data_IF_206000828288
#
_entry.id   IF_206000828288
#
_cell.length_a   1.000
_cell.length_b   1.000
_cell.length_c   1.000
_cell.angle_alpha   90.00
_cell.angle_beta   90.00
_cell.angle_gamma   90.00
#
_symmetry.space_group_name_H-M   'P 1'
#
loop_
_entity.id
_entity.type
_entity.pdbx_description
1 polymer ?
#
# COMPACT_ATOMS: atom_id res chain seq x y z
N UNK A 1 -13.27 38.93 -38.82
CA UNK A 1 -13.29 40.63 -39.92
C UNK A 1 -11.49 40.52 -39.75
N UNK A 2 -11.21 39.12 -41.18
CA UNK A 2 -10.73 39.68 -42.52
C UNK A 2 -9.65 40.98 -42.65
N UNK A 3 -8.80 40.08 -43.92
CA UNK A 3 -7.92 40.73 -44.44
C UNK A 3 -7.51 39.98 -45.41
N UNK A 4 -8.27 39.50 -46.96
CA UNK A 4 -7.38 39.14 -47.75
C UNK A 4 -6.73 40.41 -48.08
N UNK A 5 -4.96 40.33 -48.87
CA UNK A 5 -4.79 39.67 -50.16
C UNK A 5 -3.72 40.21 -50.84
N UNK A 6 -2.80 39.81 -51.28
CA UNK A 6 -2.65 40.06 -52.85
C UNK A 6 -2.09 39.30 -53.31
N UNK A 7 -1.65 38.88 -55.17
CA UNK A 7 -0.87 37.97 -55.50
C UNK A 7 0.05 38.63 -56.10
N UNK A 8 1.05 38.02 -56.91
CA UNK A 8 2.15 38.40 -57.61
C UNK A 8 3.01 37.48 -58.28
N UNK A 9 2.96 37.31 -59.73
CA UNK A 9 2.88 35.90 -60.26
C UNK A 9 4.28 35.80 -61.33
N UNK A 10 4.83 34.48 -61.18
CA UNK A 10 5.79 33.88 -62.70
C UNK A 10 6.14 34.81 -63.27
N UNK A 11 7.73 34.01 -63.71
CA UNK A 11 8.00 32.71 -64.76
C UNK A 11 9.82 32.96 -64.70
N UNK A 12 9.98 31.60 -64.75
CA UNK A 12 10.58 31.04 -66.16
C UNK A 12 11.44 31.90 -66.80
N UNK A 13 12.74 31.03 -66.67
CA UNK A 13 13.56 30.71 -68.10
C UNK A 13 15.09 29.84 -67.78
N UNK A 14 15.15 28.91 -68.25
CA UNK A 14 16.28 28.81 -68.32
C UNK A 14 16.09 28.72 -70.57
N UNK A 15 17.33 28.34 -71.33
CA UNK A 15 18.39 27.36 -71.11
C UNK A 15 19.87 27.47 -71.44
N UNK A 16 20.45 26.65 -72.35
CA UNK A 16 21.45 26.44 -73.01
C UNK A 16 22.63 27.29 -73.19
N UNK A 17 24.16 26.95 -73.06
CA UNK A 17 24.88 25.70 -73.86
C UNK A 17 26.42 25.92 -73.92
N UNK A 18 27.36 24.78 -73.98
CA UNK A 18 28.30 24.58 -74.51
C UNK A 18 29.32 25.95 -75.25
N UNK A 19 30.37 26.00 -75.18
CA UNK A 19 31.62 24.84 -74.83
C UNK A 19 32.65 25.14 -75.19
N UNK A 20 34.10 24.77 -74.30
CA UNK A 20 35.54 24.32 -74.17
C UNK A 20 36.33 25.89 -74.87
N UNK A 21 37.10 26.38 -74.43
CA UNK A 21 38.69 26.03 -73.73
C UNK A 21 39.40 27.20 -73.53
N UNK A 22 40.30 27.59 -72.37
CA UNK A 22 41.57 27.04 -72.27
C UNK A 22 42.22 27.06 -71.23
N UNK A 23 43.33 26.41 -70.33
CA UNK A 23 43.78 25.98 -69.46
C UNK A 23 44.45 26.79 -68.33
N UNK A 24 44.56 26.85 -67.06
CA UNK A 24 45.62 26.30 -66.51
C UNK A 24 45.55 26.41 -64.98
N UNK A 25 46.16 25.56 -64.54
CA UNK A 25 46.43 25.23 -62.67
C UNK A 25 45.39 25.73 -61.91
N UNK A 26 44.49 24.78 -61.11
CA UNK A 26 44.96 24.64 -59.59
C UNK A 26 44.77 23.00 -59.11
N UNK A 27 44.66 22.65 -58.27
CA UNK A 27 44.46 22.07 -57.29
C UNK A 27 43.79 20.21 -57.82
N UNK A 28 44.74 18.89 -57.51
CA UNK A 28 43.56 18.17 -57.08
C UNK A 28 43.24 18.03 -55.86
N UNK A 29 42.15 18.13 -55.49
CA UNK A 29 41.37 17.68 -54.54
C UNK A 29 41.44 16.20 -54.17
N UNK A 30 42.18 15.87 -53.17
CA UNK A 30 42.29 14.44 -52.71
C UNK A 30 40.58 13.76 -52.64
N UNK A 31 39.76 13.09 -53.32
CA UNK A 31 38.89 12.46 -53.41
C UNK A 31 38.23 12.21 -51.90
N UNK A 32 36.83 12.30 -52.01
CA UNK A 32 36.77 12.47 -50.54
C UNK A 32 37.09 11.49 -49.09
N UNK A 33 37.03 9.78 -50.28
CA UNK A 33 37.86 8.80 -48.97
C UNK A 33 39.35 9.14 -49.11
N UNK A 34 40.37 10.08 -49.69
CA UNK A 34 41.91 10.20 -48.64
C UNK A 34 42.07 11.14 -48.05
N UNK A 35 41.21 12.27 -47.63
CA UNK A 35 41.07 12.98 -46.79
C UNK A 35 40.26 12.43 -45.68
N UNK A 36 39.49 11.14 -45.48
CA UNK A 36 39.43 10.57 -44.30
C UNK A 36 40.17 9.53 -43.43
N UNK A 37 41.13 8.91 -44.91
CA UNK A 37 42.15 8.13 -43.80
C UNK A 37 43.54 8.87 -43.43
N UNK A 38 43.94 9.89 -43.87
CA UNK A 38 44.42 10.92 -42.73
C UNK A 38 44.49 11.83 -41.68
N UNK A 39 43.12 12.33 -41.80
CA UNK A 39 42.52 12.63 -40.36
C UNK A 39 42.76 11.82 -39.35
N UNK A 40 42.03 10.32 -39.69
CA UNK A 40 41.93 9.57 -38.94
C UNK A 40 43.19 8.86 -38.07
N UNK A 41 44.38 8.77 -38.80
CA UNK A 41 45.51 8.13 -38.41
C UNK A 41 46.15 9.17 -37.36
N UNK A 42 46.29 10.57 -37.86
CA UNK A 42 46.57 11.70 -36.93
C UNK A 42 45.53 12.08 -35.82
N UNK A 43 44.30 11.82 -35.45
CA UNK A 43 43.52 11.49 -34.18
C UNK A 43 43.76 10.23 -33.51
N UNK A 44 44.26 9.59 -33.94
CA UNK A 44 44.84 8.24 -33.83
C UNK A 44 46.19 8.28 -32.96
N UNK A 45 47.14 8.94 -33.38
CA UNK A 45 48.22 9.24 -32.97
C UNK A 45 48.58 10.22 -31.77
N UNK A 46 47.34 10.58 -31.47
CA UNK A 46 47.49 11.89 -30.68
C UNK A 46 46.77 11.33 -29.14
N UNK A 47 45.92 10.29 -29.29
CA UNK A 47 45.53 9.11 -27.90
C UNK A 47 46.59 8.21 -27.24
N UNK A 48 48.00 8.36 -27.89
CA UNK A 48 48.16 7.02 -27.46
C UNK A 48 49.33 7.52 -26.16
N UNK A 49 49.26 9.10 -26.15
CA UNK A 49 50.70 9.50 -25.06
C UNK A 49 50.10 10.29 -24.09
N UNK A 50 48.50 9.85 -23.36
CA UNK A 50 48.45 9.56 -22.19
C UNK A 50 48.40 8.71 -21.01
N UNK A 51 49.48 8.99 -20.25
CA UNK A 51 49.53 7.76 -18.69
C UNK A 51 47.59 7.70 -18.36
N UNK A 52 46.72 9.24 -18.47
CA UNK A 52 45.78 8.91 -18.06
C UNK A 52 44.49 8.25 -18.67
N UNK A 53 44.55 7.38 -20.11
CA UNK A 53 43.56 6.78 -20.41
C UNK A 53 43.33 5.23 -19.77
N UNK A 54 44.30 5.01 -19.13
CA UNK A 54 44.52 3.60 -18.92
C UNK A 54 44.05 3.43 -17.17
N UNK A 55 43.73 4.86 -16.98
CA UNK A 55 43.45 4.89 -14.98
C UNK A 55 42.26 5.01 -15.22
N UNK A 56 41.55 5.92 -16.09
CA UNK A 56 39.45 5.87 -16.67
C UNK A 56 39.29 4.90 -17.19
N UNK A 57 40.06 3.78 -17.60
CA UNK A 57 39.19 3.05 -18.10
C UNK A 57 39.33 1.58 -16.84
N UNK A 58 39.87 1.72 -16.00
CA UNK A 58 39.96 0.43 -14.90
C UNK A 58 39.28 1.08 -13.57
N UNK A 59 38.71 2.94 -13.55
CA UNK A 59 37.54 3.45 -12.75
C UNK A 59 35.91 2.82 -13.69
N UNK A 60 36.12 2.86 -14.61
CA UNK A 60 35.12 2.62 -15.50
C UNK A 60 34.62 0.69 -15.42
N UNK A 61 35.70 0.26 -15.36
CA UNK A 61 35.94 -1.03 -15.16
C UNK A 61 35.59 -1.47 -13.55
N UNK A 62 35.86 -0.84 -13.05
CA UNK A 62 35.26 -0.82 -11.47
C UNK A 62 33.92 0.20 -11.47
N UNK A 63 33.75 0.49 -11.73
CA UNK A 63 32.06 0.87 -11.44
C UNK A 63 31.28 -0.19 -12.46
N UNK A 64 31.72 -0.89 -13.17
CA UNK A 64 31.05 -1.98 -13.82
C UNK A 64 31.02 -3.00 -13.33
N UNK A 65 32.40 -3.63 -12.85
CA UNK A 65 32.26 -4.40 -11.65
C UNK A 65 31.88 -3.96 -10.54
N UNK A 66 31.33 -2.99 -10.00
CA UNK A 66 30.59 -2.52 -8.85
C UNK A 66 28.91 -2.99 -9.68
N UNK A 67 28.67 -2.04 -10.09
CA UNK A 67 26.84 -2.09 -11.02
C UNK A 67 26.63 -3.75 -11.54
N UNK A 68 27.89 -4.42 -11.96
CA UNK A 68 28.33 -5.96 -12.52
C UNK A 68 28.21 -6.94 -11.03
N UNK A 69 28.52 -5.98 -9.57
CA UNK A 69 28.06 -7.24 -8.39
C UNK A 69 26.80 -6.94 -7.64
N UNK A 70 26.33 -5.80 -8.08
CA UNK A 70 24.53 -5.87 -7.83
C UNK A 70 23.77 -6.39 -8.77
N UNK A 71 24.15 -6.53 -9.74
CA UNK A 71 23.50 -7.26 -10.63
C UNK A 71 23.81 -8.74 -10.95
N UNK A 72 24.72 -9.09 -9.73
CA UNK A 72 25.30 -10.55 -9.64
C UNK A 72 24.52 -11.43 -8.78
N UNK A 73 24.06 -10.47 -7.68
CA UNK A 73 22.94 -10.97 -6.64
C UNK A 73 21.54 -11.24 -7.02
N UNK A 74 21.49 -13.10 -7.01
CA UNK A 74 20.37 -13.58 -7.54
C UNK A 74 19.15 -13.16 -6.36
N UNK A 75 19.10 -12.35 -5.54
CA UNK A 75 17.79 -11.31 -4.94
C UNK A 75 17.21 -10.23 -5.50
N UNK A 76 18.42 -9.77 -6.13
CA UNK A 76 17.95 -8.52 -7.15
C UNK A 76 17.78 -8.89 -8.24
N UNK A 77 17.89 -9.95 -8.70
CA UNK A 77 17.91 -10.73 -10.21
C UNK A 77 16.13 -11.23 -10.09
N UNK A 78 15.49 -11.36 -8.89
CA UNK A 78 14.54 -12.13 -8.45
C UNK A 78 13.60 -11.20 -8.53
N UNK A 79 14.32 -9.77 -7.75
CA UNK A 79 13.49 -8.62 -7.86
C UNK A 79 13.03 -7.91 -9.05
N UNK A 80 14.01 -8.02 -9.74
CA UNK A 80 14.05 -7.32 -11.21
C UNK A 80 12.83 -8.44 -12.20
N UNK A 81 13.19 -9.55 -12.20
CA UNK A 81 12.02 -10.67 -12.88
C UNK A 81 10.42 -10.49 -12.47
N UNK A 82 10.37 -10.20 -11.10
CA UNK A 82 8.71 -9.88 -10.35
C UNK A 82 8.89 -8.52 -11.22
N UNK A 83 9.78 -7.73 -11.04
CA UNK A 83 8.99 -6.15 -11.60
C UNK A 83 8.60 -6.26 -13.36
N UNK A 84 9.01 -6.82 -13.65
CA UNK A 84 9.02 -7.23 -15.06
C UNK A 84 7.73 -8.18 -15.67
N UNK A 85 7.43 -8.87 -14.19
CA UNK A 85 6.29 -9.74 -14.52
C UNK A 85 6.56 -11.31 -15.02
N UNK A 86 8.28 -11.33 -14.98
CA UNK A 86 8.42 -12.68 -15.69
C UNK A 86 8.91 -13.40 -14.20
N UNK A 87 7.63 -14.42 -13.94
CA UNK A 87 7.76 -15.00 -12.33
C UNK A 87 8.52 -16.23 -12.87
N UNK A 88 8.19 -17.30 -13.92
CA UNK A 88 9.59 -18.02 -14.20
C UNK A 88 10.76 -18.38 -14.37
N UNK A 89 11.12 -16.71 -14.62
CA UNK A 89 13.00 -16.45 -14.38
C UNK A 89 13.48 -16.37 -13.30
N UNK A 90 12.29 -16.01 -12.31
CA UNK A 90 12.42 -15.62 -10.97
C UNK A 90 12.68 -16.97 -9.90
N UNK A 91 11.60 -17.60 -10.26
CA UNK A 91 11.75 -19.79 -10.43
C UNK A 91 13.10 -19.82 -10.23
N UNK A 92 13.22 -20.11 -12.02
CA UNK A 92 14.25 -19.99 -11.94
C UNK A 92 15.60 -19.83 -11.61
N UNK A 93 16.36 -18.55 -11.36
CA UNK A 93 17.45 -18.05 -10.95
C UNK A 93 17.48 -18.87 -9.44
N UNK A 94 16.01 -18.70 -8.46
CA UNK A 94 16.31 -19.11 -6.87
C UNK A 94 16.53 -20.92 -7.47
N UNK A 95 15.71 -21.65 -8.13
CA UNK A 95 16.07 -23.06 -7.88
C UNK A 95 17.23 -23.44 -8.51
N UNK A 96 18.05 -22.38 -9.54
CA UNK A 96 19.67 -22.93 -10.00
C UNK A 96 20.45 -22.07 -8.71
N UNK A 97 20.20 -21.40 -8.10
CA UNK A 97 21.10 -21.07 -6.92
C UNK A 97 21.40 -22.59 -5.95
N UNK A 98 22.35 -22.40 -5.47
CA UNK A 98 22.86 -23.72 -4.33
C UNK A 98 22.15 -23.16 -2.99
N UNK A 99 22.27 -24.03 -2.27
CA UNK A 99 21.92 -24.32 -0.83
C UNK A 99 21.79 -22.64 0.00
N UNK A 100 23.27 -22.85 0.03
CA UNK A 100 24.11 -21.43 0.71
C UNK A 100 23.37 -19.91 0.35
N UNK A 101 22.99 -20.26 -1.21
CA UNK A 101 22.47 -18.90 -1.81
C UNK A 101 20.72 -18.76 -1.75
N UNK A 102 20.59 -19.61 -1.80
CA UNK A 102 19.17 -19.71 -1.15
C UNK A 102 18.75 -18.80 0.25
N UNK A 103 19.31 -19.83 0.96
CA UNK A 103 19.37 -19.45 2.42
C UNK A 103 19.01 -17.87 2.38
N UNK A 104 19.99 -17.30 2.03
CA UNK A 104 20.28 -16.06 1.93
C UNK A 104 19.25 -15.18 1.17
N UNK A 105 18.81 -15.72 -0.31
CA UNK A 105 17.60 -15.33 -0.86
C UNK A 105 16.57 -14.85 0.06
N UNK A 106 16.25 -16.25 0.64
CA UNK A 106 14.99 -16.40 1.78
C UNK A 106 15.24 -15.53 2.43
N UNK A 107 15.95 -15.56 3.46
CA UNK A 107 16.31 -14.11 4.52
C UNK A 107 16.01 -13.00 3.85
N UNK A 108 16.36 -12.26 2.71
CA UNK A 108 16.47 -10.98 2.00
C UNK A 108 14.69 -11.10 1.48
N UNK A 109 14.21 -12.01 1.09
CA UNK A 109 12.68 -11.94 1.10
C UNK A 109 11.86 -11.90 2.33
N UNK A 110 11.96 -12.51 3.44
CA UNK A 110 11.44 -12.46 4.80
C UNK A 110 11.50 -11.17 5.22
N UNK A 111 12.82 -10.63 5.38
CA UNK A 111 13.07 -8.74 5.38
C UNK A 111 12.13 -8.25 4.20
N UNK A 112 12.37 -8.61 2.68
CA UNK A 112 11.51 -7.31 2.36
C UNK A 112 10.01 -7.67 2.62
N UNK A 113 9.51 -8.77 2.60
CA UNK A 113 8.16 -8.99 3.16
C UNK A 113 7.28 -8.64 4.48
N UNK A 114 7.81 -8.47 5.74
CA UNK A 114 8.38 -7.84 6.97
C UNK A 114 8.34 -6.35 6.79
N UNK A 115 8.94 -5.48 6.06
CA UNK A 115 8.58 -4.33 5.75
C UNK A 115 7.81 -3.41 4.68
N UNK A 116 7.50 -4.49 4.19
CA UNK A 116 6.46 -4.04 3.20
C UNK A 116 5.23 -4.38 4.14
N UNK A 117 4.93 -5.88 4.93
CA UNK A 117 3.42 -5.94 5.73
C UNK A 117 3.34 -4.68 6.99
N UNK A 118 4.96 -3.76 7.36
CA UNK A 118 4.74 -2.73 8.31
C UNK A 118 4.25 -1.45 7.31
N UNK A 119 4.67 -1.19 6.36
CA UNK A 119 4.50 0.03 5.57
C UNK A 119 2.87 -0.31 5.35
N UNK A 120 2.59 -1.01 4.92
CA UNK A 120 0.81 -1.21 5.04
C UNK A 120 0.44 -1.31 6.21
N UNK A 121 0.49 -1.70 7.08
CA UNK A 121 0.18 -1.44 8.60
C UNK A 121 0.21 0.06 8.84
N UNK A 122 1.66 0.72 8.25
CA UNK A 122 1.37 2.27 8.77
C UNK A 122 0.68 3.22 7.69
N UNK A 123 -0.42 2.27 6.55
CA UNK A 123 -1.13 2.93 5.71
C UNK A 123 0.31 3.50 4.47
N UNK A 124 1.15 3.16 4.51
CA UNK A 124 2.23 3.91 3.65
C UNK A 124 2.49 3.08 2.44
N UNK A 125 1.60 1.95 2.23
CA UNK A 125 1.22 1.01 1.02
C UNK A 125 -0.10 0.48 1.07
N UNK A 126 -0.39 0.42 0.36
CA UNK A 126 -1.82 0.02 -0.60
C UNK A 126 -1.31 -1.77 -0.39
N UNK A 127 -2.63 -2.24 0.18
CA UNK A 127 -2.92 -3.97 -0.08
C UNK A 127 -2.33 -4.36 -1.05
N UNK A 128 -2.97 -3.80 -2.43
CA UNK A 128 -2.54 -4.51 -3.85
C UNK A 128 -1.30 -4.58 -4.08
N UNK A 129 -0.35 -3.29 -3.63
CA UNK A 129 1.10 -3.13 -3.75
C UNK A 129 1.80 -4.54 -3.01
N UNK A 130 1.27 -4.49 -1.90
CA UNK A 130 1.97 -5.69 -0.93
C UNK A 130 1.92 -7.42 -1.24
N UNK A 131 0.53 -6.92 -1.78
CA UNK A 131 -0.27 -8.62 -1.92
C UNK A 131 0.43 -8.86 -3.47
N UNK A 132 0.29 -8.16 -4.64
CA UNK A 132 1.24 -8.34 -5.85
C UNK A 132 2.88 -8.78 -5.36
N UNK A 133 3.53 -8.48 -4.56
CA UNK A 133 4.63 -8.54 -4.36
C UNK A 133 5.04 -9.92 -3.27
N UNK A 134 4.28 -10.16 -2.34
CA UNK A 134 4.15 -11.31 -1.35
C UNK A 134 3.62 -12.61 -2.44
N UNK A 135 2.28 -12.80 -3.25
CA UNK A 135 2.22 -13.46 -4.16
C UNK A 135 3.25 -14.04 -5.18
N UNK A 136 4.27 -12.74 -6.10
CA UNK A 136 5.09 -12.81 -6.67
C UNK A 136 6.51 -14.28 -5.92
N UNK A 137 6.66 -13.36 -4.57
CA UNK A 137 7.44 -14.26 -3.72
C UNK A 137 7.06 -15.85 -3.36
N UNK A 138 5.80 -15.97 -3.51
CA UNK A 138 5.31 -17.24 -2.81
C UNK A 138 5.79 -18.06 -4.05
N UNK A 139 5.74 -18.13 -5.10
CA UNK A 139 5.96 -18.14 -6.39
C UNK A 139 7.16 -19.00 -6.51
N UNK A 140 8.28 -18.22 -6.20
CA UNK A 140 9.88 -18.24 -6.00
C UNK A 140 10.13 -19.20 -4.70
N UNK A 141 9.80 -18.75 -3.32
CA UNK A 141 10.08 -19.61 -2.54
C UNK A 141 9.37 -19.91 -1.55
N UNK A 142 8.99 -20.70 -0.98
CA UNK A 142 8.20 -21.26 0.38
C UNK A 142 8.00 -20.57 1.89
N UNK A 143 9.16 -19.64 1.52
CA UNK A 143 9.62 -18.68 3.04
C UNK A 143 8.66 -17.68 2.67
N UNK A 144 8.04 -16.54 2.02
CA UNK A 144 7.16 -15.76 1.71
C UNK A 144 5.45 -16.55 2.01
N UNK A 145 5.48 -17.61 2.60
CA UNK A 145 4.21 -17.93 2.51
C UNK A 145 3.25 -17.69 3.89
N UNK A 146 3.99 -17.65 5.05
CA UNK A 146 3.74 -17.31 6.20
C UNK A 146 3.14 -15.44 5.69
N UNK A 147 3.83 -14.87 5.21
CA UNK A 147 3.33 -13.63 4.92
C UNK A 147 2.08 -13.29 4.40
N UNK A 148 2.07 -13.82 3.32
CA UNK A 148 0.76 -14.19 2.68
C UNK A 148 -0.65 -14.66 3.62
N UNK A 149 -0.14 -15.02 4.47
CA UNK A 149 -1.61 -15.40 5.86
C UNK A 149 -1.32 -13.86 6.76
N UNK A 150 -0.26 -13.90 6.89
CA UNK A 150 -0.38 -12.34 8.28
C UNK A 150 -0.96 -11.41 7.06
N UNK A 151 -0.47 -10.77 6.13
CA UNK A 151 -1.15 -9.54 5.20
C UNK A 151 -3.12 -9.79 5.08
N UNK A 152 -3.36 -11.22 5.40
CA UNK A 152 -4.82 -10.99 4.97
C UNK A 152 -5.02 -11.09 6.29
N UNK A 153 -4.43 -11.78 7.56
CA UNK A 153 -5.30 -11.26 8.70
C UNK A 153 -5.30 -9.92 9.08
N UNK A 154 -3.86 -9.15 8.87
CA UNK A 154 -3.71 -7.95 8.91
C UNK A 154 -5.09 -6.81 8.01
N UNK A 155 -5.41 -7.38 6.83
CA UNK A 155 -6.43 -6.88 5.91
C UNK A 155 -8.07 -6.81 6.72
N UNK A 156 -7.98 -8.60 7.23
CA UNK A 156 -9.49 -8.75 8.12
C UNK A 156 -9.59 -7.83 9.12
N UNK A 157 -8.25 -7.62 10.06
CA UNK A 157 -8.03 -6.85 11.08
C UNK A 157 -8.47 -5.33 10.69
N UNK A 158 -7.87 -4.43 9.71
CA UNK A 158 -8.27 -3.15 9.35
C UNK A 158 -9.58 -3.18 8.91
N UNK A 159 -10.32 -3.83 7.86
CA UNK A 159 -11.43 -4.28 7.66
C UNK A 159 -12.79 -4.06 8.93
N UNK A 160 -12.52 -4.54 9.62
CA UNK A 160 -12.73 -4.86 10.96
C UNK A 160 -13.10 -3.64 11.71
N UNK A 161 -11.81 -2.98 12.04
CA UNK A 161 -11.51 -1.33 12.82
C UNK A 161 -12.68 -0.58 12.04
N UNK A 162 -12.21 -0.52 10.31
CA UNK A 162 -13.38 0.30 9.77
C UNK A 162 -15.18 -0.19 10.11
N UNK A 163 -15.24 -1.41 9.84
CA UNK A 163 -16.71 -1.68 10.27
C UNK A 163 -16.99 -1.37 11.52
N UNK A 164 -16.41 -1.41 12.31
CA UNK A 164 -16.56 -1.08 14.05
C UNK A 164 -16.98 0.54 14.18
N UNK A 165 -15.74 1.68 13.23
CA UNK A 165 -15.64 2.64 13.43
C UNK A 165 -17.33 3.33 12.57
N UNK A 166 -17.77 2.79 11.79
CA UNK A 166 -19.17 3.01 10.86
C UNK A 166 -20.27 2.43 12.23
N UNK A 167 -20.74 1.19 12.45
CA UNK A 167 -21.36 0.98 13.88
C UNK A 167 -21.20 1.70 14.70
N UNK A 168 -19.91 2.09 15.36
CA UNK A 168 -19.98 3.25 16.37
C UNK A 168 -20.92 4.16 16.28
N UNK A 169 -20.92 5.19 14.87
CA UNK A 169 -21.21 6.13 14.22
C UNK A 169 -22.53 5.77 14.22
N UNK A 170 -23.12 4.96 13.95
CA UNK A 170 -24.88 4.28 13.89
C UNK A 170 -25.31 3.95 15.54
N UNK A 171 -24.50 4.13 16.05
CA UNK A 171 -24.88 3.96 17.60
C UNK A 171 -25.10 2.52 18.00
N UNK A 172 -24.65 1.53 16.92
CA UNK A 172 -24.76 0.06 16.97
C UNK A 172 -23.73 -0.27 18.05
N UNK A 173 -23.70 -0.16 19.55
CA UNK A 173 -22.85 -0.28 20.42
C UNK A 173 -22.45 -1.83 20.12
N UNK A 174 -23.38 -2.94 20.76
CA UNK A 174 -22.93 -4.06 20.70
C UNK A 174 -22.35 -4.52 19.10
N UNK A 175 -22.91 -4.33 18.19
CA UNK A 175 -22.16 -5.01 17.17
C UNK A 175 -20.88 -4.02 16.91
N UNK A 176 -20.18 -3.11 17.18
CA UNK A 176 -18.94 -2.19 17.15
C UNK A 176 -18.24 -3.24 17.88
N UNK A 177 -18.85 -3.60 19.33
CA UNK A 177 -17.81 -4.05 20.22
C UNK A 177 -17.18 -5.15 19.56
N UNK A 178 -18.31 -6.04 19.07
CA UNK A 178 -18.10 -7.27 18.26
C UNK A 178 -16.94 -7.20 17.46
N UNK A 179 -17.03 -6.03 16.81
CA UNK A 179 -15.93 -5.43 15.52
C UNK A 179 -14.51 -5.39 15.75
N UNK A 180 -14.63 -4.54 16.45
CA UNK A 180 -13.39 -4.31 17.41
C UNK A 180 -12.59 -5.48 18.53
N UNK A 181 -13.04 -6.68 18.44
CA UNK A 181 -12.26 -7.43 19.29
C UNK A 181 -11.73 -8.20 18.36
N UNK A 182 -12.48 -7.88 16.62
CA UNK A 182 -11.63 -8.75 15.66
C UNK A 182 -10.27 -8.00 15.06
N UNK A 183 -10.37 -7.21 15.81
CA UNK A 183 -8.99 -6.15 15.89
C UNK A 183 -7.64 -7.14 16.21
N UNK A 184 -6.46 -7.25 15.09
CA UNK A 184 -5.56 -7.95 16.03
C UNK A 184 -4.42 -7.07 16.58
N UNK A 185 -3.75 -7.92 17.06
CA UNK A 185 -2.62 -6.90 18.36
C UNK A 185 -1.41 -6.49 17.49
N UNK A 186 -1.13 -7.03 16.02
CA UNK A 186 0.01 -6.43 15.61
C UNK A 186 -0.81 -5.25 14.20
N UNK A 187 -1.65 -5.24 14.31
CA UNK A 187 -2.13 -3.84 13.42
C UNK A 187 -2.21 -2.57 14.39
N UNK A 188 -1.93 -1.49 13.73
CA UNK A 188 -1.64 -0.13 14.22
C UNK A 188 -2.56 0.25 15.00
N UNK A 189 -3.95 -0.12 14.61
CA UNK A 189 -5.52 0.23 15.39
C UNK A 189 -5.59 -0.08 16.72
N UNK A 190 -4.56 -1.36 17.33
CA UNK A 190 -5.38 -2.16 17.80
C UNK A 190 -5.63 -1.60 19.46
N UNK A 191 -4.36 -0.98 19.79
CA UNK A 191 -4.52 0.28 21.20
C UNK A 191 -5.73 1.15 21.09
N UNK A 192 -6.23 1.34 19.86
CA UNK A 192 -7.68 2.48 19.53
C UNK A 192 -8.69 1.12 19.76
N UNK A 193 -8.32 0.48 19.11
CA UNK A 193 -9.87 -0.71 19.21
C UNK A 193 -10.42 -1.18 20.59
N UNK A 194 -9.79 -1.61 21.19
CA UNK A 194 -9.49 -1.42 23.05
C UNK A 194 -9.75 -0.52 23.58
N UNK A 195 -9.21 0.86 23.14
CA UNK A 195 -10.25 1.89 23.79
C UNK A 195 -11.91 2.73 23.01
N UNK A 196 -12.03 2.03 22.24
CA UNK A 196 -13.50 2.30 21.64
C UNK A 196 -14.07 0.84 22.14
N UNK A 197 -13.99 -0.28 22.18
CA UNK A 197 -14.58 -0.92 23.03
C UNK A 197 -14.88 -0.53 24.44
N UNK A 198 -14.56 0.12 24.87
CA UNK A 198 -14.55 0.60 26.96
C UNK A 198 -15.62 1.92 26.49
N UNK A 199 -15.32 2.75 25.22
CA UNK A 199 -16.00 3.68 24.95
C UNK A 199 -17.70 3.10 24.73
N UNK A 200 -17.61 2.06 23.59
CA UNK A 200 -18.78 1.19 23.50
C UNK A 200 -19.66 0.59 24.95
N UNK A 201 -18.91 0.03 25.35
CA UNK A 201 -19.43 -0.74 26.56
C UNK A 201 -20.21 0.86 27.53
N UNK A 202 -19.84 1.79 27.71
CA UNK A 202 -20.17 2.73 28.50
C UNK A 202 -20.93 3.72 27.74
N UNK A 203 -21.22 3.87 26.48
CA UNK A 203 -22.31 4.61 26.00
C UNK A 203 -23.61 3.85 26.10
N UNK A 204 -23.45 2.11 25.63
CA UNK A 204 -24.38 1.06 25.72
C UNK A 204 -25.07 1.03 27.19
N UNK A 205 -24.28 1.03 28.50
CA UNK A 205 -24.94 1.24 29.53
C UNK A 205 -25.87 2.84 29.94
N UNK A 206 -25.05 3.87 29.10
CA UNK A 206 -26.15 4.90 29.33
C UNK A 206 -26.92 5.03 28.42
N UNK A 207 -26.90 3.96 27.49
CA UNK A 207 -28.58 3.92 26.89
C UNK A 207 -29.51 3.05 27.48
N UNK A 208 -29.17 1.80 27.58
CA UNK A 208 -29.74 1.19 28.78
C UNK A 208 -30.92 2.47 30.07
N UNK A 209 -29.60 2.81 30.43
CA UNK A 209 -29.89 3.43 31.77
C UNK A 209 -31.28 4.86 31.36
N UNK A 210 -31.00 5.42 30.19
CA UNK A 210 -31.82 6.34 29.28
C UNK A 210 -33.30 5.40 29.14
N UNK A 211 -33.17 4.44 28.53
CA UNK A 211 -34.21 3.71 27.95
C UNK A 211 -35.00 3.51 29.22
N UNK A 212 -34.21 3.09 30.50
CA UNK A 212 -35.35 2.41 31.85
C UNK A 212 -35.80 3.54 32.46
N UNK A 213 -35.39 4.95 32.33
CA UNK A 213 -35.56 6.17 33.39
C UNK A 213 -36.95 6.15 32.26
N UNK A 214 -36.96 5.96 31.34
CA UNK A 214 -38.57 6.05 30.00
C UNK A 214 -38.88 5.68 30.63
N UNK A 215 -38.78 4.22 30.30
CA UNK A 215 -39.92 3.30 30.95
C UNK A 215 -40.56 3.24 32.19
N UNK A 216 -39.70 3.87 33.12
CA UNK A 216 -40.44 4.30 34.63
C UNK A 216 -40.78 5.67 34.76
N UNK A 217 -41.14 6.29 33.82
CA UNK A 217 -41.51 7.52 33.59
C UNK A 217 -42.96 6.89 33.08
N UNK A 218 -43.02 6.23 32.31
CA UNK A 218 -44.11 5.80 31.61
C UNK A 218 -44.89 4.39 32.11
N UNK A 219 -44.56 4.30 33.77
CA UNK A 219 -44.87 3.59 34.22
C UNK A 219 -45.07 2.21 33.89
N UNK A 220 -44.32 1.72 33.17
CA UNK A 220 -43.90 0.36 32.43
C UNK A 220 -43.08 -0.30 33.05
N UNK A 221 -43.26 -0.58 34.52
CA UNK A 221 -42.12 -0.99 35.43
C UNK A 221 -41.42 -2.58 35.06
N UNK A 222 -41.73 -3.27 34.18
CA UNK A 222 -41.05 -4.84 33.82
C UNK A 222 -40.37 -4.52 32.68
N UNK A 223 -40.57 -3.52 31.76
CA UNK A 223 -39.28 -3.07 30.77
C UNK A 223 -38.31 -1.99 31.33
N UNK A 224 -38.79 -1.42 32.01
CA UNK A 224 -37.86 -0.65 33.21
C UNK A 224 -36.85 -1.15 34.07
N UNK A 225 -36.79 -2.67 34.53
CA UNK A 225 -36.36 -3.57 34.74
C UNK A 225 -35.60 -3.84 34.16
N UNK A 226 -35.59 -4.70 33.21
CA UNK A 226 -35.42 -5.21 32.29
C UNK A 226 -33.94 -4.29 31.70
N UNK A 227 -34.68 -2.81 31.16
CA UNK A 227 -33.03 -2.12 31.08
C UNK A 227 -32.27 -1.86 32.09
N UNK A 228 -32.72 -1.29 33.33
CA UNK A 228 -31.73 -0.95 34.50
C UNK A 228 -31.16 -2.58 34.61
N UNK A 229 -31.32 -3.59 34.65
CA UNK A 229 -30.87 -4.86 34.43
C UNK A 229 -29.53 -4.79 33.57
N UNK A 230 -29.38 -4.30 32.56
CA UNK A 230 -28.22 -4.05 31.45
C UNK A 230 -27.46 -2.56 32.06
N UNK A 231 -27.79 -2.44 33.03
CA UNK A 231 -26.46 -1.33 33.32
C UNK A 231 -25.56 -1.57 33.74
N UNK A 232 -24.28 -1.22 33.44
CA UNK A 232 -23.01 -1.79 33.90
C UNK A 232 -21.91 -0.56 34.83
N UNK A 233 -21.09 -0.97 35.37
CA UNK A 233 -19.92 -0.06 36.08
C UNK A 233 -19.43 0.06 35.29
N UNK A 234 -19.35 0.36 33.57
CA UNK A 234 -18.54 1.11 33.21
C UNK A 234 -19.05 3.02 32.85
N UNK A 235 -20.34 3.15 33.47
CA UNK A 235 -20.73 4.03 33.84
C UNK A 235 -21.33 4.45 35.83
N UNK A 236 -20.55 4.22 36.63
CA UNK A 236 -20.55 4.19 38.18
C UNK A 236 -22.07 4.90 38.64
N UNK A 237 -21.96 6.43 38.11
CA UNK A 237 -22.98 6.67 38.83
C UNK A 237 -24.56 6.38 38.22
N UNK A 238 -24.15 5.66 36.98
CA UNK A 238 -25.58 5.44 36.44
C UNK A 238 -25.84 4.08 36.83
N UNK A 239 -25.23 3.09 36.92
CA UNK A 239 -25.28 1.72 37.97
C UNK A 239 -25.83 1.85 38.73
N UNK A 240 -24.95 2.60 40.25
CA UNK A 240 -26.00 2.89 41.10
C UNK A 240 -26.84 3.39 41.25
N UNK A 241 -26.81 4.14 40.59
CA UNK A 241 -28.42 4.89 40.19
C UNK A 241 -29.70 3.80 39.92
N UNK A 242 -29.12 2.97 38.89
CA UNK A 242 -29.93 1.56 38.38
C UNK A 242 -30.26 0.69 39.11
N UNK A 243 -29.08 -0.01 40.21
CA UNK A 243 -29.26 -0.90 41.94
C UNK A 243 -30.47 -0.38 42.35
N UNK A 244 -30.78 0.66 42.70
CA UNK A 244 -31.22 1.46 43.33
C UNK A 244 -32.89 1.46 43.03
N UNK A 245 -33.02 1.87 41.82
CA UNK A 245 -34.21 1.96 40.95
C UNK A 245 -35.04 0.47 40.66
N UNK A 246 -34.07 -0.69 40.51
CA UNK A 246 -34.58 -1.69 40.68
C UNK A 246 -35.28 -2.70 41.46
N UNK A 247 -35.15 -2.57 42.66
CA UNK A 247 -36.24 -3.33 43.78
C UNK A 247 -37.53 -2.45 43.82
N UNK A 248 -37.68 -0.86 43.14
CA UNK A 248 -38.70 -0.35 43.60
C UNK A 248 -39.75 -0.47 42.19
N UNK A 249 -39.31 -0.48 41.47
CA UNK A 249 -39.84 -0.97 39.72
C UNK A 249 -40.53 -2.53 40.17
N UNK A 250 -39.33 -3.03 41.11
CA UNK A 250 -40.35 -4.85 41.06
C UNK A 250 -41.25 -4.64 42.45
N UNK A 251 -41.25 -3.98 43.28
CA UNK A 251 -42.50 -3.51 44.25
C UNK A 251 -43.29 -3.05 43.67
N UNK A 252 -43.44 -2.22 42.83
CA UNK A 252 -44.80 -1.31 41.88
C UNK A 252 -45.08 -2.56 41.11
N UNK A 253 -44.31 -3.84 40.14
CA UNK A 253 -45.02 -4.71 39.63
C UNK A 253 -45.81 -5.53 40.56
N UNK A 254 -45.21 -5.72 41.78
CA UNK A 254 -46.19 -6.81 41.99
C UNK A 254 -47.93 -5.89 42.79
N UNK A 255 -47.36 -4.83 43.11
CA UNK A 255 -48.43 -3.96 43.32
C UNK A 255 -49.77 -3.97 42.23
N UNK A 256 -49.19 -3.80 41.26
CA UNK A 256 -50.01 -3.68 40.21
C UNK A 256 -50.80 -5.14 40.09
N UNK A 257 -50.00 -6.31 39.62
CA UNK A 257 -50.44 -7.40 39.84
C UNK A 257 -51.58 -7.70 40.60
N UNK A 258 -50.98 -7.23 42.50
CA UNK A 258 -52.12 -7.54 43.42
C UNK A 258 -53.63 -6.53 43.21
N UNK A 259 -53.10 -5.52 42.73
CA UNK A 259 -54.42 -5.04 42.55
C UNK A 259 -55.54 -5.48 40.89
N UNK A 260 -54.50 -5.46 39.88
CA UNK A 260 -55.68 -6.48 39.30
C UNK A 260 -56.41 -7.74 39.54
N UNK A 261 -55.50 -8.62 39.98
CA UNK A 261 -56.44 -10.18 41.16
C UNK A 261 -57.18 -9.57 41.89
N UNK A 262 -57.50 -8.51 42.82
CA UNK A 262 -58.47 -8.43 43.14
C UNK A 262 -60.04 -8.20 42.66
N UNK A 263 -59.53 -7.42 41.50
CA UNK A 263 -60.51 -6.69 40.32
C UNK A 263 -61.36 -8.20 39.70
N UNK A 264 -60.33 -9.01 39.23
CA UNK A 264 -60.73 -10.28 38.41
C UNK A 264 -61.48 -11.48 39.88
N UNK A 265 -61.46 -11.30 40.91
CA UNK A 265 -62.15 -12.18 42.15
C UNK A 265 -63.60 -11.38 42.66
#
# INVERSE_FOLDING_TARGET
MEEQKNMGNISMEQPAELDQSEQLNETKEPTFLEKSEQDNNKFLKKLIKSKYIIAISAVLIAVIIILSGILRNPYNQIMNAIGEENIEEAQEIYNNAGEKKKEKIDEKIEETCEEKLEKYNQEKLSYETVHKLISAFCNVSSAASEYSFDLSELKASKTAFSNAQEMKEKKEWDNAIEEYKKVIETDINYDIAITEIENCQKNLSLDHFKKAEKYKKEKNWASAIDEYSQVTDHTPTEYEAAQKELPKCADRTKQKILYLSRLTN
#
